data_IF_705484728538
#
_entry.id   IF_705484728538
#
_cell.length_a   1.000
_cell.length_b   1.000
_cell.length_c   1.000
_cell.angle_alpha   90.00
_cell.angle_beta   90.00
_cell.angle_gamma   90.00
#
_symmetry.space_group_name_H-M   'P 1'
#
loop_
_entity.id
_entity.type
_entity.pdbx_description
1 polymer ?
#
# COMPACT_ATOMS: atom_id res chain seq x y z
N UNK A 1 17.02 -7.87 1.50
CA UNK A 1 16.06 -8.51 2.12
C UNK A 1 15.19 -7.61 3.07
N UNK A 2 15.68 -7.35 4.30
CA UNK A 2 15.41 -6.15 5.32
C UNK A 2 14.35 -4.75 4.52
N UNK A 3 14.95 -4.00 3.59
CA UNK A 3 14.27 -3.52 2.52
C UNK A 3 13.23 -3.56 2.44
N UNK A 4 13.01 -4.95 1.81
CA UNK A 4 11.66 -5.56 1.50
C UNK A 4 10.37 -5.94 2.52
N UNK A 5 11.04 -6.21 3.83
CA UNK A 5 10.26 -6.74 4.54
C UNK A 5 10.24 -5.32 5.53
N UNK A 6 11.03 -4.13 5.46
CA UNK A 6 10.46 -2.56 5.68
C UNK A 6 9.32 -1.94 5.04
N UNK A 7 8.94 -2.03 3.86
CA UNK A 7 8.36 -1.46 2.35
C UNK A 7 7.29 -2.04 2.48
N UNK A 8 7.26 -3.83 2.95
CA UNK A 8 5.77 -4.48 3.52
C UNK A 8 5.46 -4.08 4.26
N UNK A 9 6.04 -3.90 5.57
CA UNK A 9 5.85 -3.66 6.95
C UNK A 9 4.95 -1.84 6.97
N UNK A 10 5.49 -1.19 5.78
CA UNK A 10 5.18 -0.20 6.06
C UNK A 10 3.86 0.68 5.26
N UNK A 11 3.73 -0.62 4.05
CA UNK A 11 2.53 -0.65 3.34
C UNK A 11 1.63 -1.15 4.25
N UNK A 12 1.66 -2.27 5.05
CA UNK A 12 0.52 -2.69 5.69
C UNK A 12 -0.25 -1.87 6.66
N UNK A 13 0.83 -1.03 7.43
CA UNK A 13 0.90 -0.03 8.62
C UNK A 13 -0.21 1.41 8.05
N UNK A 14 0.51 1.68 6.99
CA UNK A 14 -0.56 2.47 6.17
C UNK A 14 -1.70 2.40 5.72
N UNK A 15 -1.99 1.12 5.09
CA UNK A 15 -3.12 0.28 4.51
C UNK A 15 -4.16 0.39 6.01
N UNK A 16 -3.21 -0.35 6.99
CA UNK A 16 -4.65 -0.35 8.56
C UNK A 16 -4.61 1.17 9.09
N UNK A 17 -3.83 1.82 9.57
CA UNK A 17 -4.18 3.08 9.63
C UNK A 17 -5.53 3.85 8.68
N UNK A 18 -4.83 3.96 7.33
CA UNK A 18 -6.00 4.70 6.18
C UNK A 18 -7.59 3.66 6.42
N UNK A 19 -7.42 2.45 6.49
CA UNK A 19 -8.74 1.60 6.24
C UNK A 19 -9.58 1.53 7.36
N UNK A 20 -8.51 1.19 8.66
CA UNK A 20 -9.59 0.34 9.76
C UNK A 20 -9.87 1.84 10.95
N UNK A 21 -8.72 2.86 11.19
CA UNK A 21 -8.99 3.87 11.76
C UNK A 21 -10.01 5.04 11.91
N UNK A 22 -11.05 4.90 13.08
CA UNK A 22 -11.74 5.91 13.37
C UNK A 22 -10.93 7.51 12.76
N UNK A 23 -10.08 7.71 12.51
CA UNK A 23 -9.27 9.14 12.21
C UNK A 23 -9.66 9.43 10.69
N UNK A 24 -9.86 8.20 9.91
CA UNK A 24 -10.47 8.72 8.32
C UNK A 24 -11.48 8.19 8.16
N UNK A 25 -12.70 7.98 8.26
CA UNK A 25 -13.66 7.53 8.57
C UNK A 25 -14.51 8.81 7.38
N UNK A 26 -13.95 9.86 8.04
CA UNK A 26 -14.58 11.32 7.68
C UNK A 26 -14.11 11.13 6.21
N UNK A 27 -12.84 10.55 5.62
CA UNK A 27 -11.91 10.75 4.43
C UNK A 27 -12.80 9.68 3.53
N UNK A 28 -13.22 8.36 4.02
CA UNK A 28 -13.73 7.33 3.36
C UNK A 28 -15.01 7.55 3.10
N UNK A 29 -16.17 8.21 3.87
CA UNK A 29 -17.62 8.80 3.72
C UNK A 29 -17.39 10.06 2.53
N UNK A 30 -16.19 11.00 2.77
CA UNK A 30 -16.03 11.76 1.67
C UNK A 30 -15.54 11.30 0.52
N UNK A 31 -15.13 9.85 0.36
CA UNK A 31 -14.41 9.44 -1.05
C UNK A 31 -15.87 9.23 -1.39
N UNK A 32 -16.52 8.22 -0.85
CA UNK A 32 -17.83 7.54 -0.95
C UNK A 32 -18.66 8.46 -1.78
N UNK A 33 -18.89 9.76 -0.94
CA UNK A 33 -19.68 10.66 -1.32
C UNK A 33 -19.42 11.08 -2.36
N UNK A 34 -18.51 11.23 -3.47
CA UNK A 34 -18.11 11.61 -4.45
C UNK A 34 -17.83 11.17 -5.80
N UNK A 35 -17.77 9.79 -5.44
CA UNK A 35 -17.98 8.57 -6.14
C UNK A 35 -17.93 6.87 -5.37
N UNK A 36 -18.95 5.97 -5.67
CA UNK A 36 -18.85 4.57 -5.03
C UNK A 36 -17.58 4.18 -5.04
N UNK A 37 -17.27 4.15 -6.56
CA UNK A 37 -15.81 3.68 -6.76
C UNK A 37 -14.62 3.71 -6.07
N UNK A 38 -14.62 4.91 -5.54
CA UNK A 38 -13.05 5.98 -5.00
C UNK A 38 -13.42 5.22 -3.12
N UNK A 39 -14.81 5.27 -2.63
CA UNK A 39 -15.47 4.87 -1.28
C UNK A 39 -14.95 3.47 -1.47
N UNK A 40 -15.38 2.90 -2.34
CA UNK A 40 -14.28 1.01 -2.08
C UNK A 40 -12.99 0.87 -2.54
N UNK A 41 -12.73 1.69 -2.75
CA UNK A 41 -10.79 1.94 -3.22
C UNK A 41 -10.00 2.03 -1.62
N UNK A 42 -11.20 3.23 -1.02
CA UNK A 42 -10.25 3.61 0.08
C UNK A 42 -10.39 2.86 1.35
N UNK A 43 -11.97 2.01 1.30
CA UNK A 43 -12.66 1.33 2.45
C UNK A 43 -12.31 -0.38 2.39
N UNK A 44 -11.53 -1.35 1.34
CA UNK A 44 -10.50 -2.13 0.60
C UNK A 44 -9.61 -2.06 1.43
N UNK A 45 -9.10 -2.81 2.34
CA UNK A 45 -7.36 -3.18 2.83
C UNK A 45 -6.96 -3.72 0.98
N UNK A 46 -7.22 -4.84 -0.13
CA UNK A 46 -6.38 -4.63 -0.84
C UNK A 46 -6.78 -3.93 -2.11
N UNK A 47 -7.82 -3.30 -2.00
CA UNK A 47 -7.83 -2.13 -2.84
C UNK A 47 -6.44 -0.86 -2.71
N UNK A 48 -6.83 -0.56 -1.37
CA UNK A 48 -6.00 0.57 -1.22
C UNK A 48 -4.05 0.15 -1.14
N UNK A 49 -4.03 -0.88 -0.21
CA UNK A 49 -2.89 -1.75 -0.10
C UNK A 49 -2.08 -1.56 -1.44
N UNK A 50 -3.09 -2.06 -2.57
CA UNK A 50 -2.13 -2.07 -4.05
C UNK A 50 -1.55 -0.78 -4.35
N UNK A 51 -2.37 0.25 -4.21
CA UNK A 51 -1.97 1.64 -4.84
C UNK A 51 -0.96 2.09 -3.46
N UNK A 52 -1.11 1.91 -2.26
CA UNK A 52 -0.20 2.15 -1.28
C UNK A 52 1.44 1.14 -1.71
N UNK A 53 0.89 0.19 -2.00
CA UNK A 53 2.65 -0.58 -2.33
C UNK A 53 2.99 -0.56 -3.86
N UNK A 54 2.08 0.07 -4.47
CA UNK A 54 2.65 0.53 -6.13
C UNK A 54 3.06 1.88 -5.78
N UNK A 55 2.67 2.59 -5.06
CA UNK A 55 3.28 4.17 -4.93
C UNK A 55 4.71 4.01 -4.07
N UNK A 56 4.57 2.92 -2.95
CA UNK A 56 6.04 2.92 -2.38
C UNK A 56 6.75 2.57 -3.54
N UNK A 57 6.95 1.04 -4.12
CA UNK A 57 7.42 0.67 -5.64
C UNK A 57 8.18 1.57 -6.07
N UNK A 58 7.01 2.12 -6.54
CA UNK A 58 7.62 3.62 -7.39
C UNK A 58 8.87 4.55 -6.73
N UNK A 59 8.62 4.80 -5.38
CA UNK A 59 9.19 6.21 -4.78
C UNK A 59 10.65 5.19 -4.40
N UNK A 60 10.22 4.34 -3.87
CA UNK A 60 11.70 3.53 -3.11
C UNK A 60 12.69 3.11 -4.35
N UNK A 61 12.12 2.10 -5.61
CA UNK A 61 12.70 1.45 -6.30
C UNK A 61 13.50 0.51 -6.13
N UNK A 62 12.65 -0.48 -5.16
CA UNK A 62 13.78 -1.63 -4.80
C UNK A 62 14.23 -1.99 -5.79
N UNK A 63 15.67 -2.02 -5.81
CA UNK A 63 16.73 -2.95 -6.73
C UNK A 63 16.10 -4.09 -6.02
N UNK A 64 15.50 -5.31 -7.29
CA UNK A 64 15.83 -6.66 -6.94
C UNK A 64 16.88 -6.92 -7.52
N UNK A 65 18.16 -7.14 -7.02
CA UNK A 65 19.39 -7.72 -6.97
C UNK A 65 19.10 -9.11 -7.49
N UNK A 66 19.17 -9.51 -9.11
CA UNK A 66 18.79 -10.42 -9.52
C UNK A 66 19.67 -11.48 -8.72
N UNK A 67 19.48 -12.61 -8.00
CA UNK A 67 20.79 -14.13 -7.33
C UNK A 67 21.23 -14.24 -8.60
N UNK A 68 22.77 -13.35 -8.82
CA UNK A 68 23.96 -13.83 -9.36
C UNK A 68 24.25 -15.03 -9.31
N UNK A 69 24.11 -16.00 -10.00
CA UNK A 69 24.54 -17.49 -10.42
C UNK A 69 25.61 -17.41 -10.41
N UNK A 70 25.71 -18.52 -9.28
CA UNK A 70 26.97 -19.01 -9.18
C UNK A 70 27.03 -20.23 -10.07
N UNK A 71 28.10 -19.62 -11.45
CA UNK A 71 29.29 -20.17 -11.52
C UNK A 71 29.53 -21.58 -11.69
N UNK A 72 29.40 -21.97 -12.78
CA UNK A 72 30.09 -23.59 -12.85
C UNK A 72 32.00 -23.04 -13.24
#
# INVERSE_FOLDING_TARGET
MARLFALAAACHQITFIVVESWLFNGLRDAAAARNEHLGRLVSCHLCFGTWVGLALAALFRPTIVRPSGHVG
#
